data_IF_943466098397
#
_entry.id   IF_943466098397
#
_cell.length_a   1.000
_cell.length_b   1.000
_cell.length_c   1.000
_cell.angle_alpha   90.00
_cell.angle_beta   90.00
_cell.angle_gamma   90.00
#
_symmetry.space_group_name_H-M   'P 1'
#
loop_
_entity.id
_entity.type
_entity.pdbx_description
1 polymer ?
#
# COMPACT_ATOMS: atom_id res chain seq x y z
N UNK A 1 22.53 17.85 21.66
CA UNK A 1 20.82 18.04 21.71
C UNK A 1 20.37 17.19 20.69
N UNK A 2 18.86 16.97 21.46
CA UNK A 2 17.95 16.49 19.98
C UNK A 2 16.89 17.31 19.80
N UNK A 3 16.91 17.47 18.35
CA UNK A 3 15.47 18.09 18.40
C UNK A 3 14.38 17.65 18.23
N UNK A 4 13.49 17.52 18.65
CA UNK A 4 12.27 16.38 19.42
C UNK A 4 11.46 16.73 18.08
N UNK A 5 11.14 17.50 17.21
CA UNK A 5 10.14 17.55 16.08
C UNK A 5 11.13 16.95 14.48
N UNK A 6 11.88 17.10 14.55
CA UNK A 6 12.36 16.36 13.19
C UNK A 6 13.15 15.05 13.39
N UNK A 7 13.32 14.47 14.55
CA UNK A 7 14.38 13.31 15.22
C UNK A 7 15.41 13.37 14.69
N UNK A 8 16.13 14.17 14.45
CA UNK A 8 17.62 14.50 13.89
C UNK A 8 18.33 15.20 14.76
N UNK A 9 19.41 14.50 15.28
CA UNK A 9 20.33 14.40 16.04
C UNK A 9 21.35 16.30 14.91
N UNK A 10 21.06 17.21 15.80
CA UNK A 10 21.76 18.47 15.15
C UNK A 10 23.20 18.78 16.00
N UNK A 11 23.56 18.28 16.78
CA UNK A 11 24.80 18.58 17.40
C UNK A 11 25.15 17.17 18.12
N UNK A 12 26.25 16.42 18.51
CA UNK A 12 27.13 15.77 19.64
C UNK A 12 27.76 16.74 20.00
N UNK A 13 28.48 16.77 21.44
CA UNK A 13 29.43 17.68 22.03
C UNK A 13 29.71 15.81 22.98
N UNK A 14 31.51 16.16 22.28
CA UNK A 14 32.23 15.68 23.19
C UNK A 14 32.57 16.25 24.15
N UNK A 15 32.12 15.97 25.61
CA UNK A 15 32.93 16.15 26.40
C UNK A 15 33.93 15.54 27.38
N UNK A 16 34.60 14.10 27.18
CA UNK A 16 35.69 13.55 26.79
C UNK A 16 36.42 13.07 25.62
N UNK A 17 37.10 13.31 25.26
CA UNK A 17 37.95 13.07 23.79
C UNK A 17 38.92 11.51 24.12
N UNK A 18 38.89 11.30 25.53
CA UNK A 18 39.97 9.88 25.56
C UNK A 18 41.16 10.04 25.16
N UNK A 19 42.20 9.86 25.89
CA UNK A 19 43.94 9.44 25.40
C UNK A 19 44.00 7.78 24.40
N UNK A 20 44.91 8.21 23.90
CA UNK A 20 45.72 6.89 23.60
C UNK A 20 44.90 6.89 21.79
N UNK A 21 44.08 6.96 20.84
CA UNK A 21 43.39 7.28 19.73
C UNK A 21 44.50 7.08 19.16
N UNK A 22 44.65 5.89 17.88
CA UNK A 22 45.63 6.06 16.80
C UNK A 22 45.11 6.31 15.33
N UNK A 23 43.90 6.25 15.77
CA UNK A 23 43.00 6.79 14.56
C UNK A 23 41.50 7.63 15.05
N UNK A 24 41.11 8.35 14.47
CA UNK A 24 39.53 8.91 14.83
C UNK A 24 38.56 7.56 14.73
N UNK A 25 37.90 7.34 16.28
CA UNK A 25 36.67 6.05 16.12
C UNK A 25 35.71 6.24 15.38
N UNK A 26 35.14 5.84 14.72
CA UNK A 26 33.73 5.74 13.83
C UNK A 26 32.77 5.63 14.32
N UNK A 27 32.10 6.68 14.28
CA UNK A 27 30.56 6.45 15.69
C UNK A 27 29.70 6.49 14.25
N UNK A 28 28.73 5.24 14.43
CA UNK A 28 27.40 4.37 13.85
C UNK A 28 26.30 5.04 14.52
N UNK A 29 25.96 5.75 14.17
CA UNK A 29 24.24 6.26 14.66
C UNK A 29 23.96 5.16 14.14
N UNK A 30 22.78 4.25 15.00
CA UNK A 30 21.48 3.88 13.94
C UNK A 30 20.47 5.16 13.46
N UNK A 31 19.65 4.71 12.38
CA UNK A 31 18.65 5.29 12.11
C UNK A 31 17.42 5.71 13.17
N UNK A 32 16.96 6.73 13.39
CA UNK A 32 16.09 6.87 14.32
C UNK A 32 14.63 5.81 14.26
N UNK A 33 14.60 5.25 15.10
CA UNK A 33 13.17 4.05 15.21
C UNK A 33 11.63 5.00 15.34
N UNK A 34 11.91 6.18 14.88
CA UNK A 34 10.52 6.66 15.00
C UNK A 34 9.48 6.40 13.47
N UNK A 35 8.75 5.52 13.44
CA UNK A 35 7.89 4.97 12.60
C UNK A 35 7.76 6.57 11.93
N UNK A 36 7.85 5.84 10.51
CA UNK A 36 7.92 7.13 9.41
C UNK A 36 6.27 6.91 8.71
N UNK A 37 5.70 8.02 8.59
CA UNK A 37 4.39 7.97 8.05
C UNK A 37 4.60 7.68 6.55
N UNK A 38 3.83 6.98 6.15
CA UNK A 38 3.31 6.83 4.25
C UNK A 38 2.99 8.12 3.98
N UNK A 39 3.55 8.39 2.70
CA UNK A 39 3.57 9.37 1.76
C UNK A 39 2.03 9.44 1.04
N UNK A 40 1.98 10.41 0.58
CA UNK A 40 0.10 10.18 -0.72
C UNK A 40 1.17 10.25 -1.86
N UNK A 41 0.87 9.47 -3.05
CA UNK A 41 1.38 9.27 -4.22
C UNK A 41 2.40 8.53 -4.28
N UNK A 42 2.87 7.68 -2.86
CA UNK A 42 4.12 6.69 -2.85
C UNK A 42 3.54 5.37 -3.51
N UNK A 43 4.50 4.87 -3.76
CA UNK A 43 4.54 3.24 -4.46
C UNK A 43 4.65 2.88 -2.82
N UNK A 44 4.05 1.78 -2.52
CA UNK A 44 4.14 0.56 -1.56
C UNK A 44 4.29 -1.06 -1.86
N UNK A 45 5.55 -1.50 -1.78
CA UNK A 45 4.80 -2.82 -2.05
C UNK A 45 4.73 -3.71 -0.80
N UNK A 46 4.29 -4.96 -0.64
CA UNK A 46 4.58 -6.38 0.02
C UNK A 46 5.07 -7.47 -0.94
N UNK A 47 5.76 -8.43 -0.71
CA UNK A 47 6.21 -9.69 -1.16
C UNK A 47 5.24 -10.39 -0.25
N UNK A 48 4.79 -11.17 -1.30
CA UNK A 48 3.62 -12.36 -0.09
C UNK A 48 4.45 -13.72 -0.39
N UNK A 49 4.42 -14.94 0.28
CA UNK A 49 4.70 -15.88 0.69
C UNK A 49 5.18 -16.77 -0.55
N UNK A 50 4.02 -16.14 -1.97
CA UNK A 50 4.29 -16.94 -3.13
C UNK A 50 5.99 -15.84 -3.93
N UNK A 51 6.29 -15.40 -3.67
CA UNK A 51 7.84 -14.69 -3.76
C UNK A 51 6.69 -13.52 -4.52
N UNK A 52 5.65 -13.21 -5.33
CA UNK A 52 4.85 -12.26 -5.79
C UNK A 52 5.33 -10.60 -5.06
N UNK A 53 5.62 -9.58 -6.09
CA UNK A 53 5.67 -8.40 -5.00
C UNK A 53 4.42 -7.73 -5.50
N UNK A 54 3.43 -7.31 -4.39
CA UNK A 54 2.10 -6.53 -4.38
C UNK A 54 2.91 -5.26 -4.31
N UNK A 55 1.98 -4.10 -5.18
CA UNK A 55 2.06 -2.75 -5.65
C UNK A 55 1.05 -2.16 -4.85
N UNK A 56 1.11 -1.11 -4.79
CA UNK A 56 -0.35 0.01 -4.84
C UNK A 56 0.23 1.43 -4.56
N UNK A 57 -0.51 2.41 -5.07
CA UNK A 57 0.04 3.51 -4.82
C UNK A 57 -0.86 3.91 -3.47
N UNK A 58 -0.28 5.05 -2.48
CA UNK A 58 -0.98 5.65 -1.14
C UNK A 58 -1.89 7.03 -1.77
N UNK A 59 -3.25 6.66 -1.65
CA UNK A 59 -4.32 7.79 -1.95
C UNK A 59 -4.40 8.30 -0.36
N UNK A 60 -4.33 7.73 0.79
CA UNK A 60 -4.75 8.36 1.60
C UNK A 60 -3.72 7.87 2.61
N UNK A 61 -2.98 8.26 3.79
CA UNK A 61 -2.94 7.92 5.39
C UNK A 61 -2.85 8.69 6.45
N UNK A 62 -3.59 7.90 7.31
CA UNK A 62 -4.63 8.79 8.34
C UNK A 62 -3.54 8.12 9.86
N UNK A 63 -2.36 8.93 10.31
CA UNK A 63 -1.59 8.50 11.47
C UNK A 63 -2.62 8.13 12.96
N UNK A 64 -3.75 8.91 12.93
CA UNK A 64 -4.45 8.60 13.99
C UNK A 64 -5.09 7.17 14.44
N UNK A 65 -5.61 6.43 12.92
CA UNK A 65 -6.25 5.49 12.72
C UNK A 65 -5.60 4.44 12.04
N UNK A 66 -4.19 4.67 12.10
CA UNK A 66 -2.92 3.92 11.29
C UNK A 66 -4.24 2.96 10.30
N UNK A 67 -4.49 3.83 9.31
CA UNK A 67 -5.43 3.38 7.93
C UNK A 67 -4.69 3.69 6.87
N UNK A 68 -3.96 3.29 5.96
CA UNK A 68 -3.44 3.32 4.81
C UNK A 68 -4.66 2.88 3.64
N UNK A 69 -4.65 3.97 2.61
CA UNK A 69 -5.41 3.33 1.30
C UNK A 69 -5.07 3.83 0.34
N UNK A 70 -4.92 2.52 -0.53
CA UNK A 70 -4.14 2.48 -1.41
C UNK A 70 -5.07 2.36 -2.97
N UNK A 71 -4.50 2.98 -3.58
CA UNK A 71 -5.55 2.54 -5.15
C UNK A 71 -4.27 1.61 -6.45
N UNK A 72 -4.79 1.66 -7.54
CA UNK A 72 -3.49 1.21 -8.69
C UNK A 72 -2.98 -0.37 -8.06
N UNK A 73 -4.00 -1.01 -7.39
CA UNK A 73 -3.10 -2.54 -6.74
C UNK A 73 -3.06 -3.48 -7.55
N UNK A 74 -1.83 -4.19 -7.76
CA UNK A 74 -1.57 -5.12 -8.59
C UNK A 74 -0.26 -5.68 -7.68
N UNK A 75 -0.31 -7.23 -8.73
CA UNK A 75 0.90 -7.91 -8.81
C UNK A 75 1.64 -7.55 -9.45
N UNK A 76 3.44 -8.00 -9.21
CA UNK A 76 4.51 -7.87 -9.95
C UNK A 76 4.61 -8.86 -11.55
N UNK A 77 3.52 -9.71 -11.23
CA UNK A 77 3.24 -10.86 -12.56
C UNK A 77 2.03 -10.02 -13.02
N UNK A 78 1.64 -8.95 -13.34
CA UNK A 78 0.46 -8.41 -14.24
C UNK A 78 -0.47 -8.94 -13.45
N UNK A 79 -0.89 -9.64 -12.48
CA UNK A 79 -1.46 -10.41 -11.83
C UNK A 79 -2.94 -9.25 -10.68
N UNK A 80 -3.89 -9.69 -10.78
CA UNK A 80 -4.02 -9.10 -9.05
C UNK A 80 -4.32 -10.26 -8.46
N UNK A 81 -3.88 -9.77 -6.91
CA UNK A 81 -3.51 -10.15 -5.41
C UNK A 81 -4.01 -9.69 -4.99
N UNK A 82 -4.49 -10.58 -3.48
CA UNK A 82 -4.53 -9.85 -2.07
C UNK A 82 -3.50 -9.28 -1.21
N UNK A 83 -3.19 -8.44 -0.65
CA UNK A 83 -2.13 -7.93 0.24
C UNK A 83 -2.27 -9.08 1.43
N UNK A 84 -1.37 -9.93 1.82
CA UNK A 84 -1.08 -10.57 2.97
C UNK A 84 -1.37 -10.02 4.42
N UNK A 85 -2.56 -10.05 5.44
CA UNK A 85 -2.45 -9.86 6.64
C UNK A 85 -1.91 -10.72 7.56
N UNK A 86 -1.55 -9.96 8.79
CA UNK A 86 -0.65 -10.82 9.92
C UNK A 86 -0.87 -10.14 11.13
N UNK A 87 -1.05 -10.74 12.07
CA UNK A 87 -0.97 -10.40 13.67
C UNK A 87 0.76 -10.08 14.33
N UNK A 88 1.20 -10.93 13.52
CA UNK A 88 2.98 -10.70 14.10
C UNK A 88 3.72 -9.78 13.28
N UNK A 89 5.12 -10.29 12.52
CA UNK A 89 5.99 -8.80 12.21
C UNK A 89 6.14 -9.19 10.57
N UNK A 90 5.45 -9.96 10.11
CA UNK A 90 5.88 -10.05 8.60
C UNK A 90 4.56 -10.71 7.90
N UNK A 91 4.78 -10.37 6.80
CA UNK A 91 5.14 -9.30 6.15
C UNK A 91 4.44 -8.05 6.20
N UNK A 92 5.43 -7.22 5.88
CA UNK A 92 5.86 -5.84 6.10
C UNK A 92 5.02 -5.19 4.96
N UNK A 93 3.95 -4.19 4.68
CA UNK A 93 3.96 -3.21 3.78
C UNK A 93 4.91 -2.08 3.86
N UNK A 94 5.33 -1.74 2.52
CA UNK A 94 6.82 -1.12 2.98
C UNK A 94 6.52 0.51 1.73
N UNK A 95 6.92 1.49 2.20
CA UNK A 95 6.61 2.99 1.42
C UNK A 95 8.11 3.11 0.66
N UNK A 96 7.88 3.14 -0.73
CA UNK A 96 9.36 2.88 -1.56
C UNK A 96 10.44 4.00 -1.05
N UNK A 97 9.48 5.70 -0.84
CA UNK A 97 10.13 6.84 -0.91
C UNK A 97 9.99 7.10 1.09
N UNK A 98 9.29 6.88 1.64
CA UNK A 98 9.44 7.40 3.23
C UNK A 98 9.94 6.32 3.53
N UNK A 99 10.41 5.06 3.01
CA UNK A 99 10.51 3.74 3.88
C UNK A 99 9.79 3.67 5.31
N UNK A 100 8.65 4.19 5.02
CA UNK A 100 7.37 3.30 5.95
C UNK A 100 7.57 2.15 6.18
N UNK A 101 7.35 1.58 6.97
CA UNK A 101 6.49 0.09 6.94
C UNK A 101 5.73 -0.35 8.12
N UNK A 102 4.85 -0.87 8.11
CA UNK A 102 4.06 -1.54 8.87
C UNK A 102 3.39 -2.81 8.43
N UNK A 103 2.49 -3.61 9.29
CA UNK A 103 1.81 -5.46 9.37
C UNK A 103 0.68 -4.39 8.79
N UNK A 104 0.10 -4.95 7.74
CA UNK A 104 -1.45 -5.21 7.39
C UNK A 104 -2.17 -6.33 8.46
N UNK A 105 -3.29 -5.49 9.42
CA UNK A 105 -3.98 -6.52 10.35
C UNK A 105 -4.90 -6.85 9.96
N UNK A 106 -5.78 -5.99 9.22
CA UNK A 106 -6.91 -6.17 8.63
C UNK A 106 -7.16 -4.90 7.13
N UNK A 107 -7.81 -5.91 6.41
CA UNK A 107 -8.62 -5.18 4.60
C UNK A 107 -9.92 -4.95 4.47
N UNK A 108 -10.06 -3.65 4.40
CA UNK A 108 -11.36 -3.24 4.12
C UNK A 108 -11.63 -3.30 2.37
N UNK A 109 -12.22 -3.78 1.81
CA UNK A 109 -12.12 -3.82 0.28
C UNK A 109 -13.42 -2.63 0.33
N UNK A 110 -13.10 -1.93 -0.51
CA UNK A 110 -14.44 -1.12 -1.58
C UNK A 110 -15.24 -1.89 -1.54
N UNK A 111 -16.95 -2.66 -1.43
CA UNK A 111 -17.54 -3.02 -1.82
C UNK A 111 -17.87 -2.55 -3.24
N UNK A 112 -17.73 -1.16 -3.26
CA UNK A 112 -18.47 -0.24 -4.78
C UNK A 112 -17.31 -0.62 -6.20
N UNK A 113 -16.10 -1.51 -5.88
CA UNK A 113 -15.38 -1.83 -6.98
C UNK A 113 -15.76 -3.28 -7.03
N UNK A 114 -15.62 -4.02 -5.81
CA UNK A 114 -15.70 -5.69 -6.23
C UNK A 114 -17.26 -6.16 -6.67
N UNK A 115 -18.44 -5.82 -6.11
CA UNK A 115 -19.57 -6.32 -6.99
C UNK A 115 -19.26 -5.89 -8.33
N UNK A 116 -19.44 -6.97 -9.08
CA UNK A 116 -20.17 -7.11 -10.58
C UNK A 116 -21.77 -6.78 -10.40
N UNK A 117 -22.15 -6.86 -8.85
CA UNK A 117 -23.94 -6.64 -8.98
C UNK A 117 -23.67 -5.06 -9.37
N UNK A 118 -22.96 -4.11 -9.50
CA UNK A 118 -22.95 -2.67 -10.20
C UNK A 118 -23.51 -2.56 -11.69
N UNK A 119 -23.11 -4.02 -12.11
CA UNK A 119 -23.31 -4.15 -13.45
C UNK A 119 -24.68 -4.79 -13.86
N UNK A 120 -25.08 -5.48 -13.21
CA UNK A 120 -26.77 -6.23 -12.87
C UNK A 120 -27.52 -5.37 -13.83
N UNK A 121 -27.41 -3.56 -13.17
CA UNK A 121 -28.31 -2.61 -13.70
C UNK A 121 -28.06 -2.83 -15.58
N UNK A 122 -26.58 -2.36 -15.42
CA UNK A 122 -26.23 -2.41 -17.20
C UNK A 122 -26.54 -3.88 -17.53
N UNK A 123 -26.65 -4.59 -16.78
CA UNK A 123 -26.74 -6.41 -17.72
C UNK A 123 -28.06 -6.07 -17.84
N UNK A 124 -28.68 -5.74 -17.23
CA UNK A 124 -30.56 -5.77 -16.81
C UNK A 124 -31.19 -4.81 -18.07
N UNK A 125 -30.60 -3.42 -18.23
CA UNK A 125 -30.30 -2.49 -19.08
C UNK A 125 -30.34 -3.24 -20.96
N UNK A 126 -29.25 -3.66 -20.69
CA UNK A 126 -28.43 -4.72 -21.55
C UNK A 126 -30.00 -5.75 -22.33
N UNK A 127 -30.05 -6.35 -21.47
CA UNK A 127 -30.98 -7.62 -21.56
C UNK A 127 -32.65 -7.19 -22.46
N UNK A 128 -32.79 -5.81 -21.55
CA UNK A 128 -34.21 -5.59 -22.07
C UNK A 128 -33.97 -4.37 -23.48
N UNK A 129 -32.58 -4.25 -23.59
CA UNK A 129 -32.11 -3.25 -25.29
C UNK A 129 -32.00 -4.51 -26.08
N UNK A 130 -31.98 -5.81 -25.87
CA UNK A 130 -31.26 -6.44 -26.57
C UNK A 130 -32.07 -7.85 -26.21
N UNK A 131 -33.52 -7.74 -26.50
CA UNK A 131 -34.56 -8.91 -26.37
C UNK A 131 -34.60 -9.86 -27.92
N UNK A 132 -33.71 -10.88 -27.94
CA UNK A 132 -33.63 -11.95 -29.10
C UNK A 132 -34.93 -12.66 -29.00
N UNK A 133 -35.86 -12.32 -28.16
CA UNK A 133 -37.23 -13.17 -28.25
C UNK A 133 -37.78 -12.32 -29.25
N UNK A 134 -37.68 -11.77 -29.90
CA UNK A 134 -38.63 -11.37 -30.94
C UNK A 134 -38.44 -11.92 -32.56
N UNK A 135 -39.56 -12.38 -32.16
CA UNK A 135 -40.00 -13.00 -33.67
C UNK A 135 -39.73 -12.17 -35.00
N UNK A 136 -39.01 -12.94 -35.29
CA UNK A 136 -38.57 -12.01 -36.80
C UNK A 136 -39.77 -11.11 -37.47
N UNK A 137 -38.97 -9.31 -37.06
CA UNK A 137 -39.89 -8.47 -37.53
C UNK A 137 -40.16 -8.29 -38.86
N UNK A 138 -39.22 -9.12 -40.19
CA UNK A 138 -39.81 -9.18 -40.90
C UNK A 138 -40.73 -10.39 -41.65
N UNK A 139 -41.56 -10.68 -40.68
CA UNK A 139 -42.52 -11.63 -41.14
C UNK A 139 -41.47 -13.21 -41.25
N UNK A 140 -42.76 -14.22 -41.68
CA UNK A 140 -41.99 -15.55 -42.49
C UNK A 140 -42.28 -15.10 -44.15
N UNK A 141 -41.27 -15.53 -45.10
CA UNK A 141 -41.10 -15.48 -46.15
C UNK A 141 -42.35 -16.08 -46.66
N UNK A 142 -43.47 -15.88 -47.55
CA UNK A 142 -44.35 -16.81 -47.94
C UNK A 142 -43.64 -18.00 -49.26
#
# INVERSE_FOLDING_TARGET
MIDSSAGTITSINITDSGDFYISAPTVTVAAPTTPKNYIVGETVNQTLSSGVVMQGEVSKWSDSDSKLHLIHIGGDDGKYHTFATSTTTTPLITGLTSSASGVITAITEDNQISSNEQNTEFDNIGLDFLDFTETNPFGDPN
#
